data_IF_705659415437
#
_entry.id   IF_705659415437
#
_cell.length_a   1.000
_cell.length_b   1.000
_cell.length_c   1.000
_cell.angle_alpha   90.00
_cell.angle_beta   90.00
_cell.angle_gamma   90.00
#
_symmetry.space_group_name_H-M   'P 1'
#
loop_
_entity.id
_entity.type
_entity.pdbx_description
1 polymer ?
#
# COMPACT_ATOMS: atom_id res chain seq x y z
N UNK A 1 12.91 6.78 13.70
CA UNK A 1 11.96 7.82 14.17
C UNK A 1 11.34 7.03 15.02
N UNK A 2 10.40 5.48 14.73
CA UNK A 2 9.55 5.00 15.51
C UNK A 2 10.27 4.36 16.78
N UNK A 3 11.54 4.43 16.91
CA UNK A 3 11.85 3.98 18.43
C UNK A 3 12.49 5.48 19.01
N UNK A 4 12.65 6.23 18.43
CA UNK A 4 12.65 7.77 19.70
C UNK A 4 11.29 8.55 19.76
N UNK A 5 10.91 8.62 18.93
CA UNK A 5 9.56 9.64 18.82
C UNK A 5 8.20 8.93 19.47
N UNK A 6 8.22 7.45 19.43
CA UNK A 6 7.55 6.90 19.59
C UNK A 6 6.23 6.46 17.76
N UNK A 7 5.58 5.57 18.01
CA UNK A 7 4.43 5.08 17.35
C UNK A 7 3.56 5.55 16.53
N UNK A 8 2.81 6.47 17.93
CA UNK A 8 1.79 7.34 17.84
C UNK A 8 2.77 9.06 17.01
N UNK A 9 3.44 9.50 17.79
CA UNK A 9 3.64 10.42 17.26
C UNK A 9 4.51 10.63 15.83
N UNK A 10 5.03 9.57 15.17
CA UNK A 10 5.45 9.45 13.85
C UNK A 10 3.97 9.28 12.97
N UNK A 11 2.97 8.47 13.28
CA UNK A 11 1.59 9.43 12.38
C UNK A 11 1.55 10.51 12.68
N UNK A 12 1.26 10.73 13.68
CA UNK A 12 1.21 12.39 13.72
C UNK A 12 2.19 13.46 13.10
N UNK A 13 3.18 13.05 12.58
CA UNK A 13 4.16 13.38 12.08
C UNK A 13 3.91 13.50 10.15
N UNK A 14 3.15 12.43 10.29
CA UNK A 14 2.52 11.61 9.07
C UNK A 14 1.23 12.92 8.64
N UNK A 15 0.75 12.57 9.31
CA UNK A 15 -0.48 13.30 8.84
C UNK A 15 -0.32 14.78 8.73
N UNK A 16 0.38 15.25 9.61
CA UNK A 16 0.89 16.99 9.14
C UNK A 16 1.70 16.89 8.00
N UNK A 17 2.67 16.18 7.33
CA UNK A 17 3.10 15.95 5.92
C UNK A 17 2.00 15.33 4.63
N UNK A 18 1.02 14.83 5.31
CA UNK A 18 -0.05 14.54 4.47
C UNK A 18 -0.88 15.54 4.07
N UNK A 19 -0.97 16.71 5.01
CA UNK A 19 -1.74 17.95 5.30
C UNK A 19 -1.04 18.84 4.49
N UNK A 20 0.31 19.00 4.93
CA UNK A 20 0.92 20.11 3.80
C UNK A 20 1.05 19.79 2.04
N UNK A 21 1.19 18.23 2.01
CA UNK A 21 1.33 18.18 0.85
C UNK A 21 0.11 18.29 0.09
N UNK A 22 -1.51 17.59 0.72
CA UNK A 22 -2.43 18.01 -0.12
C UNK A 22 -2.58 20.13 -0.43
N UNK A 23 -1.88 20.62 0.76
CA UNK A 23 -2.45 22.16 0.98
C UNK A 23 -1.06 22.34 -1.08
N UNK A 24 -0.34 21.88 -0.62
CA UNK A 24 0.78 23.02 -1.75
C UNK A 24 0.81 22.41 -2.84
N UNK A 25 -0.02 21.44 -2.95
CA UNK A 25 -0.53 20.54 -4.29
C UNK A 25 -1.70 21.58 -4.79
N UNK A 26 -2.24 21.65 -3.65
CA UNK A 26 -3.61 22.51 -4.37
C UNK A 26 -3.57 24.01 -4.71
N UNK A 27 -2.31 24.33 -4.25
CA UNK A 27 -1.97 25.85 -4.50
C UNK A 27 -0.36 25.94 -4.42
N UNK A 28 0.38 25.18 -5.68
CA UNK A 28 1.91 25.28 -5.37
C UNK A 28 2.74 26.43 -5.92
N UNK A 29 1.80 27.84 -6.04
CA UNK A 29 2.51 28.86 -6.02
C UNK A 29 2.27 29.76 -5.18
N UNK A 30 2.33 28.91 -3.62
CA UNK A 30 2.52 29.74 -3.09
C UNK A 30 3.53 29.94 -2.05
N UNK A 31 4.11 31.71 -1.79
CA UNK A 31 5.26 31.73 -1.48
C UNK A 31 6.65 31.99 -2.66
N UNK A 32 6.21 31.11 -3.72
CA UNK A 32 7.14 31.83 -4.77
C UNK A 32 6.83 32.27 -5.84
N UNK A 33 5.78 31.60 -6.64
CA UNK A 33 4.72 32.33 -7.78
C UNK A 33 3.83 32.95 -8.24
N UNK A 34 3.33 33.94 -9.43
CA UNK A 34 1.78 34.31 -9.39
C UNK A 34 1.30 32.94 -10.10
N UNK A 35 -0.22 33.13 -9.62
CA UNK A 35 -1.31 32.27 -9.71
C UNK A 35 -1.61 31.91 -11.31
N UNK A 36 -1.92 30.94 -11.42
CA UNK A 36 -2.40 30.91 -12.74
C UNK A 36 -1.11 30.69 -14.22
N UNK A 37 -0.03 30.88 -13.67
CA UNK A 37 1.17 31.01 -14.81
C UNK A 37 1.73 29.47 -14.89
N UNK A 38 1.37 28.47 -16.00
CA UNK A 38 2.00 27.48 -16.26
C UNK A 38 3.80 27.35 -16.30
N UNK A 39 4.63 27.56 -15.56
CA UNK A 39 6.02 26.97 -15.83
C UNK A 39 6.68 25.73 -15.17
N UNK A 40 7.68 25.67 -15.75
CA UNK A 40 8.66 24.86 -15.15
C UNK A 40 9.24 24.96 -13.45
N UNK A 41 9.01 26.17 -13.28
CA UNK A 41 9.20 26.31 -11.66
C UNK A 41 7.92 25.71 -10.44
N UNK A 42 6.40 25.95 -11.41
CA UNK A 42 5.39 25.65 -10.79
C UNK A 42 5.41 23.66 -11.22
N UNK A 43 5.80 23.45 -11.51
CA UNK A 43 6.28 21.92 -11.64
C UNK A 43 6.91 21.20 -10.51
N UNK A 44 8.31 22.22 -10.25
CA UNK A 44 9.36 22.12 -9.78
C UNK A 44 8.87 21.99 -7.92
N UNK A 45 7.91 23.03 -7.99
CA UNK A 45 7.18 22.97 -6.54
C UNK A 45 6.27 22.15 -6.15
N UNK A 46 5.27 22.19 -7.21
CA UNK A 46 3.97 20.97 -7.01
C UNK A 46 5.18 19.31 -6.33
N UNK A 47 6.26 19.13 -7.24
CA UNK A 47 6.64 17.83 -7.24
C UNK A 47 7.50 17.81 -5.94
N UNK A 48 8.06 18.98 -5.18
CA UNK A 48 8.42 19.36 -3.66
C UNK A 48 7.29 18.73 -3.11
N UNK A 49 6.03 19.63 -3.06
CA UNK A 49 5.10 19.24 -2.08
C UNK A 49 4.59 17.56 -2.02
N UNK A 50 4.90 16.70 -3.08
CA UNK A 50 4.52 15.10 -3.49
C UNK A 50 5.65 14.80 -2.61
N UNK A 51 6.80 15.04 -2.76
CA UNK A 51 7.90 14.37 -2.27
C UNK A 51 7.61 14.62 -0.48
N UNK A 52 6.30 15.78 -0.10
CA UNK A 52 6.46 15.80 1.38
C UNK A 52 5.66 14.87 1.58
N UNK A 53 4.51 14.27 0.98
CA UNK A 53 3.41 13.52 0.72
C UNK A 53 4.12 12.07 0.55
N UNK A 54 5.09 11.99 -0.21
CA UNK A 54 5.73 10.77 -0.52
C UNK A 54 6.30 9.87 1.54
N UNK A 55 7.45 11.19 1.90
CA UNK A 55 7.94 11.06 3.15
C UNK A 55 6.54 10.72 4.27
N UNK A 56 5.47 11.36 4.30
CA UNK A 56 4.66 10.92 4.81
C UNK A 56 4.41 9.59 4.67
N UNK A 57 4.06 9.10 3.71
CA UNK A 57 3.57 8.27 3.04
C UNK A 57 4.32 6.81 3.15
N UNK A 58 5.73 6.82 3.09
CA UNK A 58 6.56 5.78 3.68
C UNK A 58 6.71 6.10 5.50
N UNK A 59 6.59 6.63 5.94
CA UNK A 59 6.68 6.44 7.67
C UNK A 59 5.35 6.14 7.74
N UNK A 60 4.44 6.29 7.41
CA UNK A 60 3.09 5.66 7.61
C UNK A 60 3.15 4.18 7.06
N UNK A 61 3.67 3.80 6.24
CA UNK A 61 3.32 2.35 5.70
C UNK A 61 3.89 1.65 6.76
N UNK A 62 5.74 1.81 6.94
CA UNK A 62 6.41 1.53 8.03
C UNK A 62 5.47 1.38 9.48
N UNK A 63 5.02 2.52 9.78
CA UNK A 63 4.57 2.77 11.27
C UNK A 63 3.52 1.75 11.62
N UNK A 64 2.44 2.17 10.66
CA UNK A 64 0.79 1.91 10.87
C UNK A 64 0.59 0.49 11.41
N UNK A 65 1.37 -0.63 10.17
CA UNK A 65 1.13 -2.15 10.38
C UNK A 65 1.80 -2.49 12.24
N UNK A 66 3.06 -1.92 12.32
CA UNK A 66 3.84 -2.29 13.23
C UNK A 66 2.98 -1.39 14.42
N UNK A 67 2.20 -0.36 14.51
CA UNK A 67 1.29 0.08 15.89
C UNK A 67 0.29 -0.62 16.25
N UNK A 68 -0.50 -1.40 14.96
CA UNK A 68 -1.91 -2.40 15.17
C UNK A 68 -0.91 -3.63 15.54
N UNK A 69 -0.08 -3.90 14.67
CA UNK A 69 0.62 -5.55 15.50
C UNK A 69 1.20 -5.09 16.87
N UNK A 70 1.76 -4.35 17.35
CA UNK A 70 1.98 -3.94 18.93
C UNK A 70 0.66 -3.60 19.93
N UNK A 71 -0.55 -3.91 19.35
CA UNK A 71 -2.12 -3.22 20.45
C UNK A 71 -2.53 -4.66 20.43
N UNK A 72 -2.76 -5.10 19.02
CA UNK A 72 -3.75 -6.52 18.60
C UNK A 72 -3.49 -7.06 19.40
N UNK A 73 -4.45 -8.04 19.78
CA UNK A 73 -4.04 -9.23 20.98
C UNK A 73 -3.92 -10.31 19.65
N UNK A 74 -2.62 -11.17 20.19
CA UNK A 74 -2.59 -12.36 19.36
C UNK A 74 -3.56 -13.44 18.10
N UNK A 75 -4.44 -13.69 18.55
CA UNK A 75 -5.44 -14.18 18.18
C UNK A 75 -6.21 -13.67 17.14
N UNK A 76 -6.16 -12.52 16.73
CA UNK A 76 -6.80 -11.53 16.08
C UNK A 76 -5.97 -10.29 15.35
N UNK A 77 -4.37 -10.45 15.52
CA UNK A 77 -3.59 -9.67 14.86
C UNK A 77 -3.61 -9.64 13.60
N UNK A 78 -3.40 -10.63 12.42
CA UNK A 78 -3.62 -11.06 11.26
C UNK A 78 -4.88 -10.28 10.32
N UNK A 79 -5.84 -10.44 10.73
CA UNK A 79 -7.51 -9.61 10.86
C UNK A 79 -6.93 -8.54 11.06
N UNK A 80 -6.71 -7.58 12.32
CA UNK A 80 -6.44 -6.39 12.52
C UNK A 80 -5.30 -5.81 11.73
N UNK A 81 -4.16 -6.59 11.70
CA UNK A 81 -3.34 -5.59 10.57
C UNK A 81 -3.72 -5.67 9.09
N UNK A 82 -4.76 -6.51 8.28
CA UNK A 82 -5.30 -6.73 7.24
C UNK A 82 -6.27 -5.68 7.30
N UNK A 83 -6.68 -4.97 7.83
CA UNK A 83 -7.54 -4.13 8.15
C UNK A 83 -7.02 -2.67 7.87
N UNK A 84 -5.59 -2.52 7.85
CA UNK A 84 -5.06 -1.39 7.28
C UNK A 84 -5.02 -1.37 5.59
N UNK A 85 -4.90 -2.45 4.87
CA UNK A 85 -4.98 -2.58 3.62
C UNK A 85 -6.34 -2.52 2.93
N UNK A 86 -7.53 -2.74 3.82
CA UNK A 86 -8.90 -2.72 3.60
C UNK A 86 -9.17 -0.92 3.33
N UNK A 87 -8.40 -0.78 4.56
CA UNK A 87 -8.19 1.08 4.45
C UNK A 87 -7.62 1.70 3.24
N UNK A 88 -6.87 1.55 3.07
CA UNK A 88 -6.29 1.98 1.33
C UNK A 88 -6.80 1.80 0.63
N UNK A 89 -7.63 0.50 0.68
CA UNK A 89 -8.59 0.70 -1.04
C UNK A 89 -9.68 1.00 -0.59
N UNK A 90 -10.34 1.35 0.72
CA UNK A 90 -11.52 1.98 0.95
C UNK A 90 -11.39 3.46 0.49
N UNK A 91 -10.08 3.89 1.09
CA UNK A 91 -9.60 5.53 0.78
C UNK A 91 -9.16 5.46 -0.73
N UNK A 92 -9.09 4.52 -1.27
CA UNK A 92 -8.62 4.86 -2.84
C UNK A 92 -9.90 4.78 -4.08
N UNK A 93 -11.04 4.02 -3.63
CA UNK A 93 -12.49 3.99 -3.84
C UNK A 93 -13.07 5.72 -4.13
N UNK A 94 -13.26 6.09 -2.48
CA UNK A 94 -13.30 7.25 -2.10
C UNK A 94 -12.68 8.33 -2.60
N UNK A 95 -11.36 8.19 -3.39
CA UNK A 95 -10.93 9.15 -3.97
C UNK A 95 -11.13 9.15 -5.23
N UNK A 96 -11.50 7.78 -6.01
CA UNK A 96 -12.03 7.89 -7.23
C UNK A 96 -13.36 8.37 -7.67
N UNK A 97 -14.51 8.66 -6.37
CA UNK A 97 -15.50 8.73 -6.19
C UNK A 97 -15.64 10.27 -6.25
N UNK A 98 -14.54 10.91 -5.13
CA UNK A 98 -14.20 12.32 -5.03
C UNK A 98 -14.06 12.83 -6.53
N UNK A 99 -12.88 12.31 -7.29
CA UNK A 99 -12.29 13.21 -8.32
C UNK A 99 -13.68 13.06 -9.60
N UNK A 100 -14.49 11.97 -9.75
CA UNK A 100 -15.65 11.96 -10.28
C UNK A 100 -16.90 12.58 -10.08
N UNK A 101 -16.99 13.23 -9.08
CA UNK A 101 -17.76 14.02 -8.65
C UNK A 101 -16.83 15.88 -8.41
N UNK A 102 -15.78 15.91 -8.37
CA UNK A 102 -15.00 17.12 -8.81
C UNK A 102 -15.19 17.34 -10.46
N UNK A 103 -14.72 15.98 -11.47
CA UNK A 103 -15.24 16.10 -12.93
C UNK A 103 -15.99 16.46 -13.55
N UNK A 104 -17.57 16.48 -12.61
CA UNK A 104 -19.00 16.61 -12.62
C UNK A 104 -19.40 16.63 -14.10
N UNK A 105 -20.11 17.13 -15.11
CA UNK A 105 -20.34 17.46 -16.42
C UNK A 105 -18.94 17.45 -17.01
N UNK A 106 -18.29 18.35 -16.75
CA UNK A 106 -16.74 18.22 -17.24
C UNK A 106 -16.17 16.91 -17.45
N UNK A 107 -16.72 16.14 -18.73
CA UNK A 107 -15.85 14.89 -18.79
C UNK A 107 -15.16 14.93 -20.04
N UNK A 108 -13.93 14.81 -19.92
CA UNK A 108 -12.93 13.98 -20.92
C UNK A 108 -12.47 15.46 -21.36
N UNK A 109 -11.33 16.28 -21.19
CA UNK A 109 -11.05 17.18 -22.47
C UNK A 109 -10.68 16.29 -23.44
N UNK A 110 -11.27 16.53 -24.81
CA UNK A 110 -10.77 15.76 -25.47
C UNK A 110 -9.66 16.99 -26.38
N UNK A 111 -8.42 16.25 -25.62
CA UNK A 111 -6.66 17.05 -26.26
C UNK A 111 -7.05 16.47 -27.83
N UNK A 112 -6.87 17.24 -28.48
CA UNK A 112 -7.00 17.10 -30.43
C UNK A 112 -5.55 17.96 -30.31
N UNK A 113 -4.40 16.99 -30.67
CA UNK A 113 -3.18 17.64 -31.09
C UNK A 113 -3.20 17.87 -32.92
N UNK A 114 -2.97 18.94 -32.98
CA UNK A 114 -2.60 19.57 -34.34
C UNK A 114 -1.71 18.70 -35.05
N UNK A 115 -1.67 18.78 -37.10
CA UNK A 115 -0.57 18.48 -37.03
C UNK A 115 1.30 18.55 -37.20
N UNK A 116 0.96 19.86 -36.32
CA UNK A 116 2.20 20.08 -36.09
C UNK A 116 2.37 19.90 -34.67
N UNK A 117 1.68 19.11 -33.48
CA UNK A 117 2.08 18.95 -32.48
C UNK A 117 1.23 19.54 -31.23
N UNK A 118 0.51 20.53 -31.61
CA UNK A 118 0.28 21.51 -30.86
C UNK A 118 -1.44 21.16 -30.16
N UNK A 119 -1.75 20.69 -28.52
CA UNK A 119 -2.39 20.57 -27.68
C UNK A 119 -3.37 21.80 -27.93
N UNK A 120 -4.80 21.30 -28.13
CA UNK A 120 -5.82 22.32 -28.09
C UNK A 120 -6.77 21.42 -27.22
N UNK A 121 -7.60 22.36 -26.86
CA UNK A 121 -8.83 21.43 -25.90
C UNK A 121 -10.24 22.12 -26.43
N UNK A 122 -11.11 20.87 -26.84
CA UNK A 122 -12.10 21.13 -27.68
C UNK A 122 -13.41 22.06 -27.19
N UNK A 123 -13.68 22.98 -26.05
CA UNK A 123 -14.38 23.75 -25.77
C UNK A 123 -13.87 24.65 -24.10
N UNK A 124 -14.55 25.73 -24.17
CA UNK A 124 -14.06 26.60 -22.59
C UNK A 124 -14.11 25.84 -21.30
N UNK A 125 -15.38 24.71 -21.87
CA UNK A 125 -15.68 24.07 -20.21
C UNK A 125 -14.52 23.07 -19.74
N UNK A 126 -14.39 22.58 -20.69
CA UNK A 126 -13.23 21.12 -20.73
C UNK A 126 -11.53 22.04 -19.99
N UNK A 127 -11.96 23.20 -20.58
CA UNK A 127 -10.82 23.91 -20.08
C UNK A 127 -10.07 23.76 -18.20
N UNK A 128 -11.68 24.15 -17.48
CA UNK A 128 -11.44 24.44 -16.13
C UNK A 128 -10.91 23.07 -15.76
N UNK A 129 -11.34 21.67 -16.04
CA UNK A 129 -10.52 20.60 -15.35
C UNK A 129 -8.85 20.63 -15.61
N UNK A 130 -8.57 21.17 -16.47
CA UNK A 130 -7.47 21.13 -16.85
C UNK A 130 -6.75 22.20 -16.03
N UNK A 131 -7.03 23.26 -16.19
CA UNK A 131 -6.75 24.56 -15.26
C UNK A 131 -6.84 24.63 -13.67
N UNK A 132 -7.99 23.97 -13.29
CA UNK A 132 -8.13 24.24 -12.10
C UNK A 132 -8.46 22.68 -11.43
N UNK A 133 -9.32 22.36 -12.08
CA UNK A 133 -9.96 21.04 -11.73
C UNK A 133 -8.90 19.61 -10.87
N UNK A 134 -8.22 19.86 -11.79
CA UNK A 134 -6.90 19.13 -11.07
C UNK A 134 -6.24 19.59 -9.04
N UNK A 135 -6.30 20.70 -9.17
CA UNK A 135 -5.89 21.48 -7.98
C UNK A 135 -7.21 20.78 -6.58
N UNK A 136 -8.11 20.63 -6.89
CA UNK A 136 -9.07 20.42 -6.49
C UNK A 136 -9.17 18.70 -6.05
N UNK A 137 -9.13 18.21 -6.93
CA UNK A 137 -8.49 16.46 -6.83
C UNK A 137 -7.55 16.70 -5.74
N UNK A 138 -6.25 17.16 -6.01
CA UNK A 138 -5.07 16.94 -4.56
C UNK A 138 -5.64 17.75 -3.94
N UNK A 139 -6.20 18.75 -3.86
CA UNK A 139 -6.37 19.42 -2.61
C UNK A 139 -7.37 18.36 -2.16
N UNK A 140 -8.19 18.06 -2.51
CA UNK A 140 -9.02 16.81 -1.51
C UNK A 140 -8.70 16.27 -0.20
N UNK A 141 -7.67 15.88 -0.29
CA UNK A 141 -6.60 14.94 0.08
C UNK A 141 -6.03 16.08 1.44
N UNK A 142 -6.51 16.94 1.54
CA UNK A 142 -6.18 17.54 2.55
C UNK A 142 -7.20 17.11 3.95
N UNK A 143 -8.59 16.77 3.50
CA UNK A 143 -9.71 16.54 4.55
C UNK A 143 -9.61 15.18 5.26
N UNK A 144 -9.17 14.42 4.58
CA UNK A 144 -8.70 12.81 5.30
C UNK A 144 -7.64 12.89 5.76
N UNK A 145 -6.25 13.69 5.54
CA UNK A 145 -5.33 14.04 6.10
C UNK A 145 -5.55 14.62 7.45
N UNK A 146 -6.02 15.85 7.58
CA UNK A 146 -6.81 16.37 8.96
C UNK A 146 -7.44 15.92 9.70
N UNK A 147 -8.38 14.66 9.41
CA UNK A 147 -9.12 13.99 10.25
C UNK A 147 -8.14 12.82 10.65
N UNK A 148 -7.66 11.88 9.96
CA UNK A 148 -6.47 11.28 10.22
C UNK A 148 -5.58 11.95 11.84
N UNK A 149 -5.04 12.79 11.45
CA UNK A 149 -4.24 13.84 12.28
C UNK A 149 -5.42 14.07 13.47
N UNK A 150 -6.38 14.27 13.90
CA UNK A 150 -7.39 14.29 15.02
C UNK A 150 -7.37 13.37 15.46
N UNK A 151 -7.69 12.19 14.75
CA UNK A 151 -8.05 10.80 15.63
C UNK A 151 -6.75 10.73 15.91
N UNK A 152 -5.49 10.86 15.33
CA UNK A 152 -4.56 10.19 16.91
C UNK A 152 -3.89 10.84 17.73
N UNK A 153 -5.26 11.64 17.85
CA UNK A 153 -5.00 12.62 19.53
C UNK A 153 -5.72 11.75 20.63
N UNK A 154 -6.45 10.86 19.87
CA UNK A 154 -7.64 9.93 20.94
C UNK A 154 -6.86 8.44 20.78
N UNK A 155 -5.96 8.23 19.78
CA UNK A 155 -5.58 6.67 20.07
C UNK A 155 -3.96 6.93 21.08
N UNK A 156 -4.00 5.60 21.77
CA UNK A 156 -3.10 5.49 22.63
C UNK A 156 -1.98 5.24 22.26
N UNK A 157 -0.73 5.75 23.21
CA UNK A 157 0.73 5.19 22.67
C UNK A 157 1.12 3.56 22.94
N UNK A 158 1.37 2.94 22.04
CA UNK A 158 1.69 1.19 22.22
C UNK A 158 2.03 0.78 23.63
N UNK A 159 1.66 0.20 24.30
CA UNK A 159 2.37 -0.70 25.57
C UNK A 159 3.82 -1.05 25.17
N UNK A 160 4.40 -1.01 24.64
CA UNK A 160 5.92 -1.71 24.17
C UNK A 160 6.89 -0.55 24.22
N UNK A 161 6.29 1.04 23.48
CA UNK A 161 6.43 2.38 23.88
C UNK A 161 6.87 2.72 25.29
N UNK A 162 5.35 2.26 25.57
CA UNK A 162 5.74 3.04 27.17
C UNK A 162 6.39 2.60 28.28
N UNK A 163 6.75 1.02 28.18
CA UNK A 163 7.26 0.17 28.89
C UNK A 163 8.76 0.69 28.54
N UNK A 164 9.28 1.43 27.66
CA UNK A 164 10.58 1.35 26.87
C UNK A 164 10.97 3.03 27.29
N UNK A 165 9.95 4.01 27.63
CA UNK A 165 10.13 5.30 28.67
C UNK A 165 9.63 5.04 29.83
N UNK A 166 9.66 3.94 30.54
CA UNK A 166 9.65 3.64 32.08
C UNK A 166 8.24 3.86 32.40
N UNK A 167 7.03 4.14 31.55
CA UNK A 167 5.74 4.42 31.94
C UNK A 167 4.61 2.75 32.05
N UNK A 168 5.26 2.30 32.88
CA UNK A 168 4.67 0.69 33.13
C UNK A 168 3.10 0.62 33.39
N UNK A 169 2.89 1.53 34.34
CA UNK A 169 1.59 1.64 35.00
C UNK A 169 0.57 2.14 33.55
N UNK A 170 0.65 3.09 32.75
CA UNK A 170 0.50 3.29 31.67
C UNK A 170 -0.06 1.91 31.02
N UNK A 171 1.16 1.33 30.19
CA UNK A 171 1.11 0.27 30.06
C UNK A 171 0.05 -0.28 30.22
N UNK A 172 0.12 -1.23 31.40
CA UNK A 172 -0.82 -2.02 32.08
C UNK A 172 -1.88 -1.76 31.89
N UNK A 173 -2.41 -0.16 32.27
CA UNK A 173 -3.82 0.01 31.91
C UNK A 173 -4.70 -0.32 30.70
N UNK A 174 -3.59 -0.02 29.49
CA UNK A 174 -4.33 -0.58 28.02
C UNK A 174 -4.44 -1.44 27.66
N UNK A 175 -3.75 -2.06 28.40
CA UNK A 175 -3.24 -4.04 28.09
C UNK A 175 -4.46 -4.20 29.25
N UNK A 176 -4.97 -3.84 30.23
CA UNK A 176 -5.95 -4.48 31.17
C UNK A 176 -7.80 -3.87 30.08
N UNK A 177 -7.25 -2.80 29.81
CA UNK A 177 -8.57 -2.55 28.44
C UNK A 177 -8.73 -3.20 27.72
N UNK A 178 -7.55 -4.16 26.53
CA UNK A 178 -7.72 -4.63 25.81
C UNK A 178 -7.90 -6.09 26.12
N UNK A 179 -6.89 -6.53 27.46
CA UNK A 179 -6.99 -8.33 27.47
C UNK A 179 -7.28 -8.80 28.95
N UNK A 180 -8.12 -7.67 29.64
CA UNK A 180 -8.14 -7.95 30.95
C UNK A 180 -7.09 -8.24 31.75
N UNK A 181 -7.26 -8.40 33.24
CA UNK A 181 -6.58 -8.26 34.27
C UNK A 181 -5.61 -8.86 34.15
N UNK A 182 -5.77 -10.38 34.02
CA UNK A 182 -5.05 -11.38 34.00
C UNK A 182 -3.88 -11.36 33.03
N UNK A 183 -3.99 -11.52 32.01
CA UNK A 183 -3.60 -11.72 30.69
C UNK A 183 -2.85 -10.18 30.91
N UNK A 184 -3.12 -8.86 31.06
CA UNK A 184 -2.26 -7.48 30.89
C UNK A 184 -0.90 -8.02 31.70
N UNK A 185 -1.06 -8.32 32.79
CA UNK A 185 0.18 -8.60 33.76
C UNK A 185 1.08 -9.66 32.76
N UNK A 186 0.53 -10.49 32.29
CA UNK A 186 1.53 -11.26 31.84
C UNK A 186 2.19 -10.99 30.54
N UNK A 187 1.24 -10.27 29.94
CA UNK A 187 2.01 -9.21 28.24
C UNK A 187 2.53 -8.37 28.50
N UNK A 188 2.11 -7.67 30.13
CA UNK A 188 3.47 -6.74 30.44
C UNK A 188 4.95 -7.47 30.62
N UNK A 189 4.86 -8.49 31.87
CA UNK A 189 6.01 -9.32 31.86
C UNK A 189 6.87 -9.50 30.76
N UNK A 190 6.48 -10.24 29.59
CA UNK A 190 6.69 -10.40 28.60
C UNK A 190 7.27 -9.35 27.76
N UNK A 191 6.56 -8.56 27.56
CA UNK A 191 7.08 -6.96 27.03
C UNK A 191 8.93 -6.42 27.83
N UNK A 192 8.88 -6.51 28.98
CA UNK A 192 9.22 -5.59 30.15
C UNK A 192 10.56 -7.14 30.31
N UNK A 193 10.96 -8.21 29.45
CA UNK A 193 11.65 -9.17 29.38
C UNK A 193 12.46 -8.51 28.00
N UNK A 194 11.54 -8.25 27.05
CA UNK A 194 11.96 -8.33 25.40
C UNK A 194 12.13 -6.83 25.20
N UNK A 195 11.57 -5.90 25.87
CA UNK A 195 11.99 -4.02 25.93
C UNK A 195 13.08 -3.77 25.88
N UNK A 196 13.87 -4.40 26.66
CA UNK A 196 15.34 -3.93 27.09
C UNK A 196 16.50 -4.84 26.80
N UNK A 197 16.08 -5.76 25.20
CA UNK A 197 16.77 -6.17 24.48
C UNK A 197 17.21 -5.07 23.91
N UNK A 198 18.70 -5.14 23.96
CA UNK A 198 19.76 -4.18 23.03
C UNK A 198 19.26 -4.60 21.75
N UNK A 199 19.34 -3.47 20.95
CA UNK A 199 18.98 -3.71 19.46
C UNK A 199 20.23 -4.23 18.46
N UNK A 200 20.44 -5.84 18.45
CA UNK A 200 21.39 -6.19 17.18
C UNK A 200 21.22 -5.69 16.66
N UNK A 201 23.00 -5.83 15.75
CA UNK A 201 23.43 -6.34 14.29
C UNK A 201 22.16 -6.56 13.61
N UNK A 202 21.81 -6.33 12.44
CA UNK A 202 20.41 -6.85 11.45
C UNK A 202 21.04 -7.85 10.67
N UNK A 203 22.34 -8.22 10.56
CA UNK A 203 22.60 -9.72 10.46
C UNK A 203 22.56 -10.91 11.17
N UNK A 204 22.57 -10.89 12.56
CA UNK A 204 22.55 -11.71 13.75
C UNK A 204 21.39 -12.55 13.42
N UNK A 205 20.41 -13.05 13.14
CA UNK A 205 19.96 -14.09 12.72
C UNK A 205 20.10 -14.39 11.40
N UNK A 206 21.24 -13.80 10.81
CA UNK A 206 21.82 -14.34 9.33
C UNK A 206 20.92 -13.63 7.89
N UNK A 207 21.33 -13.79 7.13
CA UNK A 207 21.22 -12.70 6.13
C UNK A 207 19.81 -13.35 5.51
N UNK A 208 19.49 -14.50 5.31
CA UNK A 208 18.35 -15.04 4.70
C UNK A 208 16.94 -14.17 5.47
N UNK A 209 16.89 -14.33 6.66
CA UNK A 209 15.64 -13.19 6.88
C UNK A 209 15.65 -11.77 6.44
N UNK A 210 16.48 -11.61 6.22
CA UNK A 210 16.45 -9.88 5.61
C UNK A 210 15.80 -9.84 4.43
N UNK A 211 17.05 -11.02 3.74
CA UNK A 211 16.34 -11.00 1.61
C UNK A 211 15.32 -11.84 2.00
N UNK A 212 14.55 -12.13 2.43
CA UNK A 212 13.59 -13.17 2.74
C UNK A 212 12.39 -11.92 2.62
N UNK A 213 12.52 -11.00 3.48
CA UNK A 213 11.12 -9.58 3.79
C UNK A 213 11.66 -8.86 3.08
N UNK A 214 13.04 -8.81 1.78
CA UNK A 214 13.00 -8.24 1.00
C UNK A 214 12.50 -8.55 0.13
N UNK A 215 12.57 -9.56 -0.89
CA UNK A 215 11.76 -10.47 -1.50
C UNK A 215 10.36 -10.33 -1.58
N UNK A 216 9.95 -10.55 -0.63
CA UNK A 216 8.52 -10.58 -0.05
C UNK A 216 7.98 -8.94 -0.18
N UNK A 217 8.27 -7.81 -0.18
CA UNK A 217 8.42 -6.42 -0.45
C UNK A 217 8.50 -6.32 -2.13
N UNK A 218 9.92 -6.76 -2.56
CA UNK A 218 10.09 -6.69 -3.84
C UNK A 218 8.75 -7.72 -4.93
N UNK A 219 8.40 -8.60 -4.85
CA UNK A 219 7.72 -9.80 -5.24
C UNK A 219 6.05 -8.94 -5.34
N UNK A 220 5.95 -8.32 -4.18
CA UNK A 220 4.53 -7.47 -3.62
C UNK A 220 4.17 -6.15 -5.02
N UNK A 221 5.44 -5.60 -5.38
CA UNK A 221 5.47 -4.67 -6.37
C UNK A 221 5.41 -5.19 -7.61
N UNK A 222 6.42 -6.17 -7.64
CA UNK A 222 7.18 -6.85 -9.06
C UNK A 222 6.02 -7.24 -10.01
N UNK A 223 5.05 -8.03 -9.52
CA UNK A 223 3.78 -8.68 -9.64
C UNK A 223 2.96 -7.28 -10.87
N UNK A 224 2.82 -6.60 -10.39
CA UNK A 224 2.65 -4.95 -10.87
C UNK A 224 1.20 -4.48 -11.09
N UNK A 225 0.50 -5.18 -9.53
CA UNK A 225 -0.43 -4.23 -8.85
C UNK A 225 -0.82 -3.21 -9.78
N UNK A 226 -0.33 -2.41 -8.89
CA UNK A 226 -0.35 -1.01 -8.82
C UNK A 226 -0.25 -0.13 -9.98
N UNK A 227 0.30 -0.83 -11.05
CA UNK A 227 0.19 -0.09 -12.25
C UNK A 227 -0.83 -0.23 -13.09
N UNK A 228 -1.40 -1.63 -12.64
CA UNK A 228 -2.84 -1.90 -13.15
C UNK A 228 -3.84 -0.90 -12.84
N UNK A 229 -3.68 -0.93 -11.38
CA UNK A 229 -4.50 0.38 -10.43
C UNK A 229 -4.18 1.49 -11.15
N UNK A 230 -3.04 2.20 -11.32
CA UNK A 230 -3.06 3.50 -11.62
C UNK A 230 -3.42 4.17 -12.87
N UNK A 231 -3.39 3.23 -13.46
CA UNK A 231 -3.65 2.87 -15.11
C UNK A 231 -4.87 2.31 -15.66
N UNK A 232 -5.68 1.96 -15.02
CA UNK A 232 -7.05 1.08 -14.74
C UNK A 232 -7.95 1.88 -16.24
N UNK A 233 -8.33 2.70 -15.85
CA UNK A 233 -9.13 3.60 -16.66
C UNK A 233 -8.86 3.29 -18.77
N UNK A 234 -7.45 3.71 -18.66
CA UNK A 234 -6.98 3.42 -20.07
C UNK A 234 -6.75 1.84 -20.42
N UNK A 235 -6.19 1.05 -19.41
CA UNK A 235 -6.45 -0.21 -19.62
C UNK A 235 -7.96 -0.95 -20.13
N UNK A 236 -9.00 -0.24 -19.69
CA UNK A 236 -10.43 -0.67 -19.93
C UNK A 236 -11.05 -0.23 -21.30
N UNK A 237 -10.01 1.08 -21.37
CA UNK A 237 -10.27 1.25 -22.67
C UNK A 237 -10.04 1.28 -23.87
N UNK A 238 -8.86 0.56 -23.58
CA UNK A 238 -8.67 -0.49 -24.97
C UNK A 238 -8.72 -1.43 -24.61
N UNK A 239 -9.22 -2.56 -24.24
CA UNK A 239 -9.37 -3.73 -23.62
C UNK A 239 -11.31 -3.70 -24.36
N UNK A 240 -11.92 -2.53 -24.63
CA UNK A 240 -12.94 -2.12 -25.05
C UNK A 240 -14.26 -1.99 -24.46
N UNK A 241 -14.23 -1.46 -23.65
CA UNK A 241 -15.10 -1.75 -22.09
C UNK A 241 -16.67 -1.01 -22.43
N UNK A 242 -17.40 -2.01 -22.45
CA UNK A 242 -18.92 -1.23 -22.50
C UNK A 242 -19.10 -0.03 -21.03
N UNK A 243 -19.74 0.75 -21.41
CA UNK A 243 -19.55 1.96 -20.44
C UNK A 243 -18.22 3.21 -20.09
N UNK A 244 -17.39 2.61 -20.83
CA UNK A 244 -15.91 3.46 -20.75
C UNK A 244 -15.36 3.11 -19.34
N UNK A 245 -14.03 3.34 -19.50
CA UNK A 245 -12.84 2.99 -18.32
C UNK A 245 -12.84 2.97 -16.92
N UNK A 246 -13.93 4.22 -16.94
CA UNK A 246 -14.14 4.76 -15.68
C UNK A 246 -15.08 4.03 -14.56
N UNK A 247 -16.38 3.56 -15.22
CA UNK A 247 -17.46 2.84 -14.95
C UNK A 247 -16.65 1.15 -14.61
N UNK A 248 -15.95 0.84 -15.19
CA UNK A 248 -15.38 -0.34 -14.69
C UNK A 248 -14.00 -0.04 -13.70
N UNK A 249 -13.18 0.86 -13.47
CA UNK A 249 -12.39 1.35 -12.84
C UNK A 249 -13.26 1.30 -11.19
N UNK A 250 -14.80 1.60 -11.36
CA UNK A 250 -15.44 2.09 -10.05
C UNK A 250 -15.67 0.61 -9.91
N UNK A 251 -16.36 -0.36 -10.46
CA UNK A 251 -16.00 -1.94 -10.50
C UNK A 251 -15.48 -2.49 -10.10
N UNK A 252 -13.87 -2.40 -10.77
CA UNK A 252 -12.83 -3.40 -9.73
C UNK A 252 -12.58 -2.04 -8.70
N UNK A 253 -12.85 -1.29 -8.10
CA UNK A 253 -12.79 -0.75 -6.58
C UNK A 253 -13.60 -1.47 -5.67
N UNK A 254 -14.81 -1.95 -6.88
CA UNK A 254 -16.24 -2.93 -5.19
C UNK A 254 -15.33 -4.03 -5.37
N UNK A 255 -15.09 -4.76 -6.56
CA UNK A 255 -14.31 -5.96 -6.51
C UNK A 255 -12.98 -6.20 -5.23
N UNK A 256 -12.53 -4.99 -5.32
CA UNK A 256 -11.04 -4.84 -4.87
C UNK A 256 -11.64 -5.01 -2.88
N UNK A 257 -12.31 -4.05 -2.49
CA UNK A 257 -13.17 -3.97 -1.52
C UNK A 257 -13.48 -5.60 -0.58
N UNK A 258 -14.68 -6.19 -1.84
CA UNK A 258 -14.89 -7.40 -1.45
C UNK A 258 -14.04 -8.49 -1.40
N UNK A 259 -12.96 -8.83 -2.27
CA UNK A 259 -11.55 -9.77 -1.85
C UNK A 259 -10.90 -8.96 -0.86
N UNK A 260 -11.05 -7.72 -0.65
CA UNK A 260 -9.55 -7.99 1.15
C UNK A 260 -10.88 -7.94 2.00
N UNK A 261 -11.75 -7.95 2.05
CA UNK A 261 -12.61 -8.49 3.23
C UNK A 261 -12.58 -10.18 3.40
N UNK A 262 -12.81 -10.72 1.72
CA UNK A 262 -12.19 -12.49 2.00
C UNK A 262 -10.77 -12.45 2.73
N UNK A 263 -10.08 -11.45 2.22
CA UNK A 263 -8.79 -11.96 2.95
C UNK A 263 -8.68 -11.36 4.80
N UNK A 264 -9.19 -10.74 5.13
CA UNK A 264 -9.57 -10.42 6.68
C UNK A 264 -10.16 -11.50 6.91
N UNK A 265 -11.30 -12.11 6.54
CA UNK A 265 -11.79 -13.45 7.31
C UNK A 265 -11.00 -14.60 6.80
N UNK A 266 -10.24 -14.50 6.37
CA UNK A 266 -9.80 -16.32 5.68
C UNK A 266 -7.99 -16.15 6.54
N UNK A 267 -6.91 -15.39 6.63
CA UNK A 267 -5.72 -14.99 6.99
C UNK A 267 -5.60 -15.55 8.12
N UNK A 268 -6.34 -15.01 9.49
CA UNK A 268 -5.95 -15.92 10.53
C UNK A 268 -6.85 -17.75 10.21
N UNK A 269 -7.41 -17.85 9.34
CA UNK A 269 -8.10 -19.57 9.25
C UNK A 269 -7.08 -20.66 8.62
N UNK A 270 -6.61 -20.25 7.05
CA UNK A 270 -5.64 -20.35 6.08
C UNK A 270 -4.62 -20.55 7.03
N UNK A 271 -3.77 -19.44 6.93
CA UNK A 271 -2.19 -19.07 6.69
C UNK A 271 -2.09 -18.30 6.12
N UNK A 272 -0.97 -17.61 6.18
CA UNK A 272 -0.35 -16.53 5.47
C UNK A 272 0.26 -17.28 3.94
N UNK A 273 1.05 -18.41 4.36
CA UNK A 273 1.62 -18.85 3.11
C UNK A 273 0.73 -19.37 2.24
N UNK A 274 -0.24 -20.79 2.03
CA UNK A 274 -1.13 -21.06 1.27
C UNK A 274 -1.90 -19.67 0.43
N UNK A 275 -1.96 -18.69 1.11
CA UNK A 275 -2.86 -17.54 0.69
C UNK A 275 -2.26 -17.02 -0.18
N UNK A 276 -1.17 -16.74 -0.17
CA UNK A 276 0.13 -16.09 -0.67
C UNK A 276 0.10 -17.08 -2.24
N UNK A 277 0.20 -18.38 -2.05
CA UNK A 277 0.20 -19.27 -3.07
C UNK A 277 -0.63 -19.14 -3.84
N UNK A 278 -1.86 -19.73 -3.21
CA UNK A 278 -3.47 -19.13 -4.46
C UNK A 278 -3.28 -18.09 -5.17
N UNK A 279 -3.18 -16.55 -4.16
CA UNK A 279 -3.32 -15.74 -4.52
C UNK A 279 -2.12 -15.38 -5.90
N UNK A 280 -0.99 -16.33 -5.89
CA UNK A 280 -0.14 -15.89 -7.14
C UNK A 280 -0.38 -16.74 -8.49
N UNK A 281 -0.73 -17.75 -8.23
CA UNK A 281 -1.52 -18.58 -8.98
C UNK A 281 -2.64 -18.42 -9.72
N UNK A 282 -3.05 -17.44 -9.20
CA UNK A 282 -4.75 -16.91 -9.67
C UNK A 282 -4.11 -15.94 -10.10
N UNK A 283 -3.63 -15.10 -10.03
CA UNK A 283 -2.73 -13.74 -10.56
C UNK A 283 -2.17 -13.97 -11.83
N UNK A 284 -1.29 -15.26 -12.09
CA UNK A 284 -0.79 -15.45 -13.06
C UNK A 284 -1.69 -16.38 -13.99
N UNK A 285 -2.88 -16.93 -13.51
CA UNK A 285 -4.18 -16.96 -14.63
C UNK A 285 -4.67 -15.92 -15.32
N UNK A 286 -4.80 -15.12 -14.29
CA UNK A 286 -5.29 -13.83 -15.00
C UNK A 286 -4.58 -12.66 -16.01
N UNK A 287 -2.93 -12.95 -15.34
CA UNK A 287 -2.41 -12.12 -16.58
C UNK A 287 -2.47 -12.82 -17.88
N UNK A 288 -1.57 -14.22 -17.85
CA UNK A 288 -2.14 -14.55 -18.55
C UNK A 288 -2.89 -14.59 -19.85
N UNK A 289 -4.09 -15.01 -18.85
CA UNK A 289 -5.48 -14.89 -19.75
C UNK A 289 -5.69 -13.43 -20.54
N UNK A 290 -5.32 -12.22 -20.01
CA UNK A 290 -4.88 -10.66 -20.83
C UNK A 290 -4.09 -10.73 -21.98
N UNK A 291 -3.11 -11.58 -21.14
CA UNK A 291 -1.69 -11.76 -22.26
C UNK A 291 -2.46 -12.24 -24.00
N UNK A 292 -2.86 -13.77 -23.55
CA UNK A 292 -3.80 -14.04 -24.52
C UNK A 292 -4.77 -13.56 -25.55
N UNK A 293 -6.12 -12.83 -24.32
CA UNK A 293 -6.59 -11.86 -25.06
C UNK A 293 -5.95 -10.78 -26.25
N UNK A 294 -4.85 -10.18 -25.74
CA UNK A 294 -4.65 -8.97 -27.25
C UNK A 294 -3.76 -10.01 -27.99
N UNK A 295 -2.90 -10.94 -27.64
CA UNK A 295 -2.62 -11.63 -28.79
C UNK A 295 -3.21 -12.14 -30.05
N UNK A 296 -4.66 -12.56 -29.14
CA UNK A 296 -5.43 -13.03 -30.48
C UNK A 296 -6.70 -11.59 -30.76
N UNK A 297 -6.19 -10.42 -30.19
CA UNK A 297 -7.13 -9.26 -30.69
C UNK A 297 -8.78 -9.63 -30.23
N UNK A 298 -8.75 -10.32 -29.12
CA UNK A 298 -10.21 -10.33 -28.37
C UNK A 298 -10.49 -8.81 -27.25
N UNK A 299 -11.43 -8.10 -28.00
CA UNK A 299 -12.01 -7.29 -27.27
C UNK A 299 -12.93 -7.66 -26.05
N UNK A 300 -13.72 -6.33 -25.40
CA UNK A 300 -15.12 -6.85 -24.83
C UNK A 300 -15.07 -7.23 -23.44
N UNK A 301 -15.74 -8.00 -23.26
CA UNK A 301 -16.00 -8.69 -21.31
C UNK A 301 -14.51 -9.15 -21.00
N UNK A 302 -14.27 -9.97 -22.07
CA UNK A 302 -13.12 -11.32 -21.62
C UNK A 302 -11.92 -10.29 -21.02
N UNK A 303 -11.08 -9.72 -21.83
CA UNK A 303 -9.62 -8.87 -21.26
C UNK A 303 -10.18 -8.08 -19.82
N UNK A 304 -11.83 -7.83 -19.81
CA UNK A 304 -12.20 -7.14 -18.37
C UNK A 304 -12.06 -7.68 -17.31
N UNK A 305 -12.51 -8.99 -17.66
CA UNK A 305 -12.80 -9.56 -16.60
C UNK A 305 -11.47 -10.36 -15.73
N UNK A 306 -10.90 -10.79 -16.66
CA UNK A 306 -9.10 -11.43 -16.80
C UNK A 306 -8.53 -10.01 -15.78
N UNK A 307 -8.50 -8.57 -16.05
CA UNK A 307 -7.88 -7.77 -15.18
C UNK A 307 -8.49 -7.55 -13.82
N UNK A 308 -9.78 -7.97 -13.55
CA UNK A 308 -10.51 -8.26 -12.40
C UNK A 308 -10.06 -9.04 -11.63
N UNK A 309 -10.11 -10.30 -12.64
CA UNK A 309 -9.30 -11.50 -11.41
C UNK A 309 -8.12 -11.59 -11.04
N UNK A 310 -7.30 -10.90 -11.92
CA UNK A 310 -6.20 -10.61 -11.14
C UNK A 310 -5.88 -9.49 -10.30
N UNK A 311 -6.73 -8.51 -10.12
CA UNK A 311 -6.66 -7.85 -9.09
C UNK A 311 -7.37 -8.29 -7.58
N UNK A 312 -8.46 -9.19 -8.52
CA UNK A 312 -9.66 -9.70 -7.01
C UNK A 312 -8.08 -10.89 -6.55
N UNK A 313 -7.48 -11.73 -7.19
CA UNK A 313 -6.60 -12.63 -6.31
C UNK A 313 -5.18 -11.70 -5.80
N UNK A 314 -5.09 -10.69 -6.01
CA UNK A 314 -3.96 -9.97 -5.47
C UNK A 314 -4.60 -9.46 -4.33
N UNK A 315 -5.78 -9.24 -4.11
CA UNK A 315 -6.56 -8.15 -3.24
C UNK A 315 -7.04 -9.30 -2.07
N UNK A 316 -7.17 -10.15 -2.52
CA UNK A 316 -7.39 -11.89 -1.79
C UNK A 316 -5.89 -12.18 -0.92
N UNK A 317 -4.72 -11.99 -1.49
CA UNK A 317 -3.39 -12.11 -0.63
C UNK A 317 -2.63 -11.46 -0.42
N UNK A 318 -1.63 -11.11 -1.82
CA UNK A 318 -0.49 -10.31 -1.31
C UNK A 318 -0.67 -9.30 -1.19
N UNK A 319 -1.82 -8.09 -1.41
CA UNK A 319 -2.12 -7.14 -0.41
C UNK A 319 -2.00 -6.96 0.47
N UNK A 320 -2.85 -7.74 1.50
CA UNK A 320 -3.04 -7.32 3.18
C UNK A 320 -1.96 -8.22 3.84
N UNK A 321 -1.44 -9.94 3.19
CA UNK A 321 -0.73 -10.44 3.78
C UNK A 321 0.66 -10.50 3.45
N UNK A 322 1.19 -9.63 2.92
CA UNK A 322 2.41 -9.22 2.78
C UNK A 322 3.05 -8.28 4.24
N UNK A 323 2.00 -7.30 4.04
CA UNK A 323 1.88 -6.59 5.47
C UNK A 323 2.07 -7.27 7.03
N UNK A 324 1.20 -8.23 7.12
CA UNK A 324 0.94 -9.36 7.61
C UNK A 324 1.94 -9.50 8.18
N UNK A 325 2.88 -10.66 6.78
CA UNK A 325 4.01 -11.12 7.12
C UNK A 325 5.31 -10.15 7.64
N UNK A 326 5.32 -9.17 6.95
CA UNK A 326 6.23 -7.77 7.38
C UNK A 326 6.34 -7.68 8.35
N UNK A 327 5.38 -7.71 9.25
CA UNK A 327 5.34 -7.27 10.86
C UNK A 327 5.66 -8.46 11.33
N UNK A 328 5.24 -9.98 11.15
CA UNK A 328 5.52 -11.00 11.96
C UNK A 328 6.90 -11.70 11.43
N UNK A 329 7.42 -11.79 10.47
CA UNK A 329 8.50 -12.63 10.26
C UNK A 329 9.92 -12.32 11.11
N UNK A 330 10.56 -10.77 10.79
CA UNK A 330 11.25 -10.29 11.63
C UNK A 330 11.54 -10.36 13.54
N UNK A 331 12.40 -10.90 13.81
CA UNK A 331 12.82 -10.84 15.29
C UNK A 331 12.67 -9.19 15.72
N UNK A 332 12.24 -8.94 16.94
CA UNK A 332 11.82 -8.28 17.81
C UNK A 332 13.39 -7.01 17.58
N UNK A 333 14.50 -8.41 18.37
CA UNK A 333 15.61 -7.16 18.16
C UNK A 333 15.80 -6.26 16.82
N UNK A 334 15.84 -6.61 15.81
CA UNK A 334 16.19 -6.44 14.63
C UNK A 334 15.06 -5.95 13.72
N UNK A 335 13.34 -6.00 14.05
CA UNK A 335 12.58 -5.74 13.51
C UNK A 335 11.87 -4.39 12.63
N UNK A 336 12.73 -3.23 13.45
CA UNK A 336 11.80 -1.91 13.31
C UNK A 336 12.91 -1.55 12.25
N UNK A 337 14.44 -1.84 12.39
CA UNK A 337 15.72 -2.18 11.03
C UNK A 337 14.95 -2.62 9.60
N UNK A 338 14.99 -3.70 10.14
CA UNK A 338 14.36 -5.02 8.56
C UNK A 338 12.95 -4.25 8.30
N UNK A 339 12.27 -3.72 8.64
CA UNK A 339 10.67 -3.67 8.18
C UNK A 339 11.20 -2.46 7.53
N UNK A 340 12.06 -1.68 7.82
CA UNK A 340 12.27 -0.02 6.96
C UNK A 340 13.19 -0.12 5.66
N UNK A 341 14.07 -1.33 6.02
CA UNK A 341 14.90 -1.91 4.88
C UNK A 341 13.75 -2.44 4.12
N UNK A 342 12.97 -3.47 4.34
CA UNK A 342 11.32 -3.68 3.28
C UNK A 342 11.09 -3.38 2.24
N UNK A 343 10.37 -2.31 3.56
CA UNK A 343 9.28 -1.12 3.10
C UNK A 343 10.11 -0.21 1.81
N UNK A 344 11.20 0.01 2.37
CA UNK A 344 11.88 0.77 1.24
C UNK A 344 12.19 0.22 -0.26
N UNK A 345 12.83 -0.96 -0.14
CA UNK A 345 12.66 -2.19 -1.21
C UNK A 345 11.12 -2.19 -1.77
N UNK A 346 10.31 -2.04 -1.17
CA UNK A 346 8.89 -2.09 -1.86
C UNK A 346 8.33 -1.01 -2.96
N UNK A 347 8.68 0.37 -1.87
CA UNK A 347 8.39 1.36 -2.61
C UNK A 347 9.39 1.89 -3.53
N UNK A 348 10.68 1.29 -3.84
CA UNK A 348 11.88 1.58 -4.34
C UNK A 348 10.66 0.89 -6.08
N UNK A 349 10.79 -0.30 -5.66
CA UNK A 349 9.96 -1.28 -6.90
C UNK A 349 8.18 -0.73 -7.28
N UNK A 350 7.57 -0.34 -6.66
CA UNK A 350 6.99 0.41 -6.84
C UNK A 350 6.98 1.96 -7.65
N UNK A 351 7.64 2.10 -7.59
CA UNK A 351 8.14 3.70 -8.82
C UNK A 351 8.93 2.93 -9.66
N UNK A 352 9.85 1.58 -9.64
CA UNK A 352 10.03 0.88 -11.12
C UNK A 352 9.07 0.68 -11.66
N UNK A 353 8.45 -0.18 -11.38
CA UNK A 353 7.12 -0.98 -11.87
C UNK A 353 6.21 -0.04 -12.26
N UNK A 354 5.65 1.04 -12.12
CA UNK A 354 4.72 2.02 -12.19
C UNK A 354 5.56 3.19 -13.31
N UNK A 355 6.39 3.49 -13.35
CA UNK A 355 7.27 4.18 -14.48
C UNK A 355 7.33 3.50 -15.82
N UNK A 356 7.85 2.03 -15.38
CA UNK A 356 7.95 0.86 -16.76
C UNK A 356 6.78 0.71 -17.73
N UNK A 357 5.58 0.51 -16.29
CA UNK A 357 4.42 0.70 -17.47
C UNK A 357 3.73 0.98 -18.38
N UNK A 358 3.68 2.02 -18.84
CA UNK A 358 3.48 3.12 -19.54
C UNK A 358 4.26 2.28 -20.98
N UNK A 359 5.70 2.16 -20.49
CA UNK A 359 6.52 2.31 -22.04
C UNK A 359 6.25 0.78 -22.29
N UNK A 360 6.05 0.19 -21.24
CA UNK A 360 5.64 -1.99 -21.57
C UNK A 360 4.89 -1.91 -22.28
N UNK A 361 3.75 -1.45 -21.81
CA UNK A 361 2.10 -1.63 -22.43
C UNK A 361 2.09 -1.36 -23.48
N UNK A 362 2.64 0.25 -24.23
CA UNK A 362 2.74 0.61 -25.14
C UNK A 362 3.14 -0.39 -26.37
N UNK A 363 4.61 -0.48 -25.88
CA UNK A 363 5.30 -1.81 -26.55
C UNK A 363 4.84 -2.90 -27.17
N UNK A 364 3.67 -3.48 -26.02
CA UNK A 364 2.91 -4.97 -26.35
C UNK A 364 2.53 -4.79 -24.65
N UNK A 365 0.91 -4.99 -24.80
CA UNK A 365 0.07 -5.84 -23.89
C UNK A 365 0.73 -7.01 -23.34
N UNK A 366 0.19 -8.04 -24.35
CA UNK A 366 0.49 -8.97 -24.49
C UNK A 366 2.47 -9.19 -23.47
N UNK A 367 2.88 -8.84 -23.85
CA UNK A 367 4.58 -8.70 -23.70
C UNK A 367 4.27 -8.19 -22.10
N UNK A 368 3.77 -7.15 -21.44
CA UNK A 368 3.88 -6.70 -20.07
C UNK A 368 3.52 -7.54 -18.90
N UNK A 369 1.85 -8.05 -19.96
CA UNK A 369 0.82 -8.70 -18.86
C UNK A 369 1.55 -10.73 -18.24
N UNK A 370 2.35 -10.81 -20.14
CA UNK A 370 3.23 -12.14 -20.10
C UNK A 370 4.18 -11.92 -18.45
N UNK A 371 5.22 -11.11 -18.63
CA UNK A 371 5.85 -10.63 -17.39
C UNK A 371 5.56 -10.70 -16.24
N UNK A 372 4.12 -10.22 -15.94
CA UNK A 372 3.81 -10.06 -14.72
C UNK A 372 3.46 -11.42 -14.31
N UNK A 373 2.87 -12.32 -15.19
CA UNK A 373 2.00 -13.69 -15.12
C UNK A 373 3.36 -14.41 -14.79
N UNK A 374 4.57 -14.22 -15.24
CA UNK A 374 6.09 -15.01 -15.00
C UNK A 374 5.95 -14.60 -13.29
N UNK A 375 6.39 -13.35 -13.65
CA UNK A 375 7.09 -12.71 -11.85
C UNK A 375 5.87 -13.20 -10.81
N UNK A 376 4.45 -13.53 -10.98
CA UNK A 376 3.63 -14.65 -10.41
C UNK A 376 3.64 -15.97 -10.09
N UNK A 377 4.35 -16.35 -10.90
CA UNK A 377 4.64 -18.09 -10.71
C UNK A 377 5.92 -17.77 -10.31
N UNK A 378 7.11 -17.44 -10.44
CA UNK A 378 8.25 -17.04 -9.67
C UNK A 378 7.83 -16.68 -8.07
N UNK A 379 6.91 -15.83 -7.68
CA UNK A 379 6.65 -15.51 -6.08
C UNK A 379 5.69 -16.49 -6.13
N UNK A 380 5.25 -17.33 -6.65
CA UNK A 380 4.37 -18.46 -5.92
C UNK A 380 5.53 -19.78 -5.27
N UNK A 381 6.71 -19.85 -6.71
CA UNK A 381 7.73 -20.66 -5.92
C UNK A 381 8.62 -20.06 -5.28
N UNK A 382 8.76 -19.21 -5.08
CA UNK A 382 9.49 -18.00 -4.12
C UNK A 382 8.81 -18.74 -2.40
N UNK A 383 7.50 -18.32 -2.49
CA UNK A 383 6.77 -18.32 -1.00
C UNK A 383 7.02 -20.09 -0.94
N UNK A 384 6.59 -20.82 -1.49
CA UNK A 384 6.56 -22.29 -1.65
C UNK A 384 7.94 -22.65 -0.51
N UNK A 385 9.06 -21.63 -1.59
CA UNK A 385 10.27 -22.88 -1.18
C UNK A 385 10.99 -22.63 0.07
N UNK A 386 10.44 -20.92 -0.02
CA UNK A 386 11.39 -20.18 1.76
C UNK A 386 10.82 -19.35 2.23
N UNK A 387 9.87 -19.18 2.41
CA UNK A 387 8.36 -18.08 3.32
C UNK A 387 8.03 -19.26 4.11
N UNK A 388 8.54 -18.83 5.55
CA UNK A 388 8.05 -19.83 6.17
C UNK A 388 6.31 -19.45 7.02
N UNK A 389 5.89 -20.69 6.92
CA UNK A 389 4.13 -20.18 8.02
C UNK A 389 4.67 -19.26 9.29
N UNK A 390 3.72 -18.37 9.36
CA UNK A 390 3.52 -17.44 10.72
C UNK A 390 2.69 -17.48 11.26
N UNK A 391 1.70 -18.12 11.16
CA UNK A 391 -0.04 -18.33 11.65
C UNK A 391 0.38 -19.14 13.29
N UNK A 392 -0.46 -18.60 13.82
CA UNK A 392 -0.18 -19.01 15.31
C UNK A 392 1.07 -18.65 16.27
N UNK A 393 2.33 -18.27 15.38
CA UNK A 393 3.82 -18.25 16.28
C UNK A 393 3.74 -16.61 16.53
N UNK A 394 4.14 -16.69 17.70
CA UNK A 394 4.49 -15.75 18.84
C UNK A 394 5.35 -14.48 17.80
N UNK A 395 5.72 -13.73 18.50
CA UNK A 395 7.15 -12.79 17.93
C UNK A 395 8.49 -13.66 18.47
N UNK A 396 8.31 -13.88 19.73
CA UNK A 396 9.41 -14.86 20.53
C UNK A 396 10.05 -15.79 19.62
N UNK A 397 8.70 -16.82 18.99
CA UNK A 397 9.05 -17.67 18.38
C UNK A 397 9.76 -17.67 16.83
N UNK A 398 9.68 -16.32 16.00
CA UNK A 398 10.31 -15.88 15.00
C UNK A 398 11.69 -16.09 15.52
N UNK A 399 12.06 -15.85 16.66
CA UNK A 399 13.87 -15.55 16.85
C UNK A 399 14.12 -16.96 17.23
N UNK A 400 13.83 -17.77 17.41
CA UNK A 400 13.88 -19.43 17.91
C UNK A 400 14.46 -19.81 15.82
N UNK A 401 13.05 -19.65 15.71
CA UNK A 401 13.28 -20.02 14.16
C UNK A 401 14.27 -19.43 13.27
N UNK A 402 14.98 -18.36 13.33
CA UNK A 402 16.28 -18.29 12.56
C UNK A 402 17.30 -17.82 13.25
N UNK A 403 17.60 -18.65 14.67
CA UNK A 403 18.72 -18.89 15.47
C UNK A 403 18.66 -20.23 15.15
N UNK A 404 19.58 -20.50 14.12
CA UNK A 404 20.11 -22.01 13.50
C UNK A 404 21.30 -22.03 15.26
N UNK A 405 20.81 -23.31 15.26
CA UNK A 405 21.56 -23.49 16.29
C UNK A 405 23.25 -24.36 15.86
N UNK A 406 23.91 -22.90 16.74
CA UNK A 406 25.32 -22.83 16.09
C UNK A 406 25.86 -24.48 17.09
#
# INVERSE_FOLDING_TARGET
>A
FASRLGRRNSLRLAAVLFFLSALGSYYPEFLFFEYGKPNMDLLIAFNLYRVLGGIGVGLASAVCPMYIAEIAPSNIRGTLVSCNQFAIIFGMLVVYFVNFLIMGDHQNPVILKDAAGVLSVSSESDMWTVYEGWRYMFGSEAFPAAFFGLLLFFVPKTPRYLVLIQQDEKAYSILEKINGKIKAQEILNDIKATAHEKTEKIFTYGVAVIVIGILLSVFQQAIGINAVLYYAPRIFENAGAEGGGMMQTVIMGVVNIVFTLVAIFTVDRFGRKPLLIIGSIGMAVGAFAVAMCDSMAIKGILPVLSVIVYAAFFMMSWGPICWVLISEIFPNTIRGKAVAIAVAFQWIFNYIVSSTFPALYDFSPMFAYSLYGIICVAAAIFVWRWVPETKGKTLEDMSKLWKKDK
#
